data_IF_204022172195
#
_entry.id   IF_204022172195
#
_cell.length_a   1.000
_cell.length_b   1.000
_cell.length_c   1.000
_cell.angle_alpha   90.00
_cell.angle_beta   90.00
_cell.angle_gamma   90.00
#
_symmetry.space_group_name_H-M   'P 1'
#
loop_
_entity.id
_entity.type
_entity.pdbx_description
1 polymer ?
#
# COMPACT_ATOMS: atom_id res chain seq x y z
N UNK A 1 -29.95 -11.59 8.64
CA UNK A 1 -29.76 -10.74 8.04
C UNK A 1 -29.60 -11.53 6.60
N UNK A 2 -30.38 -11.11 5.57
CA UNK A 2 -30.01 -11.47 4.15
C UNK A 2 -28.25 -10.94 3.69
N UNK A 3 -28.21 -11.98 3.53
CA UNK A 3 -26.47 -11.68 2.86
C UNK A 3 -26.91 -10.99 1.71
N UNK A 4 -26.00 -9.73 1.69
CA UNK A 4 -25.93 -8.63 0.81
C UNK A 4 -24.87 -9.14 -0.55
N UNK A 5 -25.34 -8.76 -1.80
CA UNK A 5 -24.31 -9.60 -2.64
C UNK A 5 -23.20 -8.95 -2.72
N UNK A 6 -22.41 -9.87 -3.05
CA UNK A 6 -20.61 -9.35 -3.13
C UNK A 6 -20.56 -8.36 -4.17
N UNK A 7 -19.41 -7.66 -4.07
CA UNK A 7 -18.89 -6.63 -4.97
C UNK A 7 -18.05 -6.63 -6.21
N UNK A 8 -18.96 -7.17 -7.21
CA UNK A 8 -18.80 -7.71 -8.36
C UNK A 8 -18.63 -6.62 -9.58
N UNK A 9 -17.90 -6.28 -10.26
CA UNK A 9 -17.47 -4.84 -11.05
C UNK A 9 -18.19 -5.73 -12.66
N UNK A 10 -18.14 -4.74 -13.41
CA UNK A 10 -18.57 -4.42 -14.62
C UNK A 10 -17.66 -5.52 -15.83
N UNK A 11 -16.55 -6.13 -15.34
CA UNK A 11 -15.87 -7.16 -15.61
C UNK A 11 -16.06 -8.84 -15.02
N UNK A 12 -16.64 -8.78 -13.74
CA UNK A 12 -16.65 -10.02 -13.50
C UNK A 12 -15.24 -9.81 -12.01
N UNK A 13 -14.98 -8.92 -11.72
CA UNK A 13 -13.52 -9.07 -10.69
C UNK A 13 -14.58 -8.81 -9.42
N UNK A 14 -14.43 -9.78 -8.67
CA UNK A 14 -14.85 -9.70 -7.23
C UNK A 14 -14.25 -8.93 -6.52
N UNK A 15 -14.44 -7.45 -5.64
CA UNK A 15 -13.73 -6.89 -4.63
C UNK A 15 -13.73 -7.72 -3.48
N UNK A 16 -12.35 -8.24 -2.79
CA UNK A 16 -12.24 -8.76 -1.65
C UNK A 16 -11.40 -7.76 -0.67
N UNK A 17 -10.15 -6.87 -0.99
CA UNK A 17 -9.44 -6.10 -0.80
C UNK A 17 -9.77 -4.66 -0.67
N UNK A 18 -9.74 -4.21 0.53
CA UNK A 18 -9.71 -2.52 0.87
C UNK A 18 -8.24 -1.97 1.32
N UNK A 19 -7.58 -0.92 0.45
CA UNK A 19 -7.25 -0.29 0.55
C UNK A 19 -7.88 0.73 1.51
N UNK A 20 -7.13 1.02 2.93
CA UNK A 20 -8.09 2.49 4.06
C UNK A 20 -7.02 3.37 4.07
N UNK A 21 -7.14 4.25 3.24
CA UNK A 21 -6.35 5.41 4.24
C UNK A 21 -6.89 6.62 5.07
N UNK A 22 -6.02 6.27 6.13
CA UNK A 22 -6.67 6.92 7.35
C UNK A 22 -6.10 8.78 7.62
N UNK A 23 -5.02 8.93 6.80
CA UNK A 23 -4.59 10.37 6.78
C UNK A 23 -4.11 10.40 5.66
N UNK A 24 -4.07 11.68 5.08
CA UNK A 24 -3.11 12.71 4.10
C UNK A 24 -1.77 12.75 4.65
N UNK A 25 -1.43 12.96 6.02
CA UNK A 25 -0.17 13.57 6.40
C UNK A 25 0.90 12.26 6.66
N UNK A 26 2.15 12.42 5.84
CA UNK A 26 2.95 11.82 6.47
C UNK A 26 4.23 12.72 7.31
N UNK A 27 5.25 11.69 7.89
CA UNK A 27 6.42 12.62 8.60
C UNK A 27 7.95 12.20 7.53
N UNK A 28 7.50 11.55 6.38
CA UNK A 28 8.63 11.30 5.29
C UNK A 28 8.13 12.59 4.23
N UNK A 29 8.82 13.00 3.34
CA UNK A 29 8.86 13.37 2.07
C UNK A 29 9.54 12.90 0.66
N UNK A 30 9.25 11.15 0.61
CA UNK A 30 10.08 10.71 -0.61
C UNK A 30 9.83 11.16 -1.81
N UNK A 31 10.76 11.54 -2.31
CA UNK A 31 10.93 11.87 -3.82
C UNK A 31 10.08 11.69 -5.34
N UNK A 32 9.58 10.36 -5.05
CA UNK A 32 8.87 9.57 -5.69
C UNK A 32 7.40 9.53 -5.68
N UNK A 33 6.88 10.17 -4.01
CA UNK A 33 5.72 9.95 -3.39
C UNK A 33 5.06 10.97 -3.48
N UNK A 34 5.67 12.25 -2.87
CA UNK A 34 4.79 13.99 -2.89
C UNK A 34 6.00 14.58 -2.92
N UNK A 35 5.69 16.16 -3.00
CA UNK A 35 6.64 17.11 -3.30
C UNK A 35 7.03 17.50 -1.98
N UNK A 36 8.20 18.26 -1.74
CA UNK A 36 9.11 18.38 -0.20
C UNK A 36 7.78 19.48 0.90
N UNK A 37 7.11 20.31 -0.28
CA UNK A 37 6.14 21.06 0.30
C UNK A 37 4.45 21.02 0.36
N UNK A 38 4.46 19.42 0.80
CA UNK A 38 3.05 18.95 0.59
C UNK A 38 2.29 19.83 1.61
N UNK A 39 0.78 20.61 1.22
CA UNK A 39 0.13 20.73 1.68
C UNK A 39 -0.72 19.90 2.22
N UNK A 40 -1.41 19.79 3.54
CA UNK A 40 -2.33 18.76 3.85
C UNK A 40 -3.56 19.49 4.15
N UNK A 41 -4.84 18.71 4.07
CA UNK A 41 -6.06 18.68 4.25
C UNK A 41 -6.04 19.00 5.69
N UNK A 42 -7.50 20.09 5.97
CA UNK A 42 -7.85 20.21 7.36
C UNK A 42 -8.07 19.10 7.86
N UNK A 43 -8.27 18.91 9.52
CA UNK A 43 -8.60 17.57 10.06
C UNK A 43 -10.19 17.44 10.22
N UNK A 44 -10.74 18.65 9.83
CA UNK A 44 -12.53 18.65 9.55
C UNK A 44 -12.45 17.89 8.06
N UNK A 45 -12.07 17.74 7.59
CA UNK A 45 -11.77 17.26 5.76
C UNK A 45 -11.87 15.86 5.99
N UNK A 46 -11.25 15.29 6.77
CA UNK A 46 -10.64 14.12 7.15
C UNK A 46 -12.13 13.43 7.70
N UNK A 47 -12.36 12.14 7.55
CA UNK A 47 -12.93 10.80 7.95
C UNK A 47 -12.90 10.70 9.76
N UNK A 48 -13.48 10.72 10.73
CA UNK A 48 -13.66 10.63 12.25
C UNK A 48 -12.51 8.72 12.12
N UNK A 49 -12.13 8.18 13.09
CA UNK A 49 -12.00 7.02 13.46
C UNK A 49 -13.18 6.21 13.56
N UNK A 50 -14.31 6.35 13.39
CA UNK A 50 -16.12 6.08 13.45
C UNK A 50 -16.36 5.87 12.65
N UNK A 51 -16.38 7.18 11.55
CA UNK A 51 -16.40 6.98 10.51
C UNK A 51 -15.36 6.23 9.25
N UNK A 52 -14.30 6.03 9.77
CA UNK A 52 -13.65 5.10 8.75
C UNK A 52 -14.00 3.41 9.36
N UNK A 53 -14.10 3.35 10.62
CA UNK A 53 -14.59 2.16 11.09
C UNK A 53 -16.09 1.61 10.78
N UNK A 54 -16.99 2.62 10.45
CA UNK A 54 -18.67 2.28 9.61
C UNK A 54 -17.88 2.18 7.99
N UNK A 55 -17.02 2.79 7.27
CA UNK A 55 -16.50 2.54 5.95
C UNK A 55 -16.25 1.13 6.21
N UNK A 56 -15.50 0.83 6.46
CA UNK A 56 -14.71 -0.45 6.51
C UNK A 56 -16.08 -1.88 6.95
N UNK A 57 -16.89 -1.72 7.62
CA UNK A 57 -18.13 -2.56 8.24
C UNK A 57 -18.68 -2.70 6.86
N UNK A 58 -19.59 -1.47 6.44
CA UNK A 58 -20.08 -1.68 5.05
C UNK A 58 -19.44 -2.42 3.73
N UNK A 59 -17.83 -2.28 3.93
CA UNK A 59 -17.38 -2.98 3.02
C UNK A 59 -17.19 -4.80 2.83
N UNK A 60 -17.24 -5.16 4.54
CA UNK A 60 -16.97 -6.00 4.65
C UNK A 60 -18.16 -6.81 4.96
N UNK A 61 -19.32 -6.19 5.09
CA UNK A 61 -20.74 -6.86 4.86
C UNK A 61 -20.89 -7.17 3.33
N UNK A 62 -20.27 -6.29 2.58
CA UNK A 62 -20.74 -6.64 0.80
C UNK A 62 -19.58 -7.67 0.22
N UNK A 63 -18.68 -8.66 1.34
CA UNK A 63 -17.39 -9.37 0.87
C UNK A 63 -16.36 -9.12 1.04
N UNK A 64 -16.12 -7.73 1.35
CA UNK A 64 -14.44 -7.61 1.57
C UNK A 64 -13.96 -8.09 2.56
N UNK A 65 -13.02 -9.35 2.80
CA UNK A 65 -12.22 -10.06 3.23
C UNK A 65 -10.34 -9.61 3.87
N UNK A 66 -10.43 -8.49 3.18
CA UNK A 66 -9.15 -8.05 3.96
C UNK A 66 -9.29 -6.58 3.74
N UNK A 67 -8.28 -6.16 5.14
CA UNK A 67 -8.32 -4.64 4.42
C UNK A 67 -6.74 -4.26 4.98
N UNK A 68 -6.62 -2.92 4.70
CA UNK A 68 -5.24 -2.19 4.62
C UNK A 68 -4.95 -1.01 4.45
N UNK A 69 -4.70 -0.92 5.96
CA UNK A 69 -4.66 0.80 6.49
C UNK A 69 -3.06 1.54 6.23
N UNK A 70 -3.68 2.23 5.47
CA UNK A 70 -2.51 2.78 4.45
C UNK A 70 -2.70 4.54 4.86
N UNK A 71 -2.28 5.48 4.09
CA UNK A 71 -2.35 6.90 3.92
C UNK A 71 -0.78 7.47 3.28
N UNK A 72 -0.41 8.40 4.14
CA UNK A 72 0.56 8.78 3.88
C UNK A 72 1.74 7.95 4.86
N UNK A 73 1.34 8.08 6.47
CA UNK A 73 1.96 7.22 7.06
C UNK A 73 1.14 7.07 8.22
N UNK A 74 0.15 6.16 8.21
CA UNK A 74 -0.90 5.39 9.37
C UNK A 74 -0.42 5.91 10.35
N UNK A 75 0.58 5.10 10.72
CA UNK A 75 0.96 5.75 12.15
C UNK A 75 1.20 6.90 12.86
N UNK A 76 1.59 7.67 12.11
CA UNK A 76 1.20 9.15 12.43
C UNK A 76 -0.61 9.53 12.42
N UNK A 77 -1.27 8.54 12.07
CA UNK A 77 -2.97 9.28 12.60
C UNK A 77 -3.27 9.71 14.46
N UNK A 78 -3.53 10.31 15.00
CA UNK A 78 -4.13 10.48 16.08
C UNK A 78 -4.69 9.50 16.21
N UNK A 79 -4.56 8.77 17.42
CA UNK A 79 -6.17 7.53 17.44
C UNK A 79 -5.81 6.18 17.00
N UNK A 80 -4.61 5.64 16.23
CA UNK A 80 -4.57 4.87 15.31
C UNK A 80 -4.79 3.47 15.94
N UNK A 81 -4.15 3.80 17.16
CA UNK A 81 -3.74 2.35 18.09
C UNK A 81 -5.87 1.67 18.15
N UNK A 82 -6.27 2.93 18.82
CA UNK A 82 -8.03 2.32 18.59
C UNK A 82 -8.57 2.14 17.57
N UNK A 83 -8.35 2.63 16.51
CA UNK A 83 -8.84 2.33 15.06
C UNK A 83 -7.83 0.97 14.67
N UNK A 84 -7.24 0.40 14.92
CA UNK A 84 -6.40 -0.58 14.50
C UNK A 84 -7.46 -1.78 15.51
N UNK A 85 -7.52 -1.49 17.07
CA UNK A 85 -8.06 -2.47 17.69
C UNK A 85 -9.53 -2.78 17.24
N UNK A 86 -10.27 -1.55 16.77
CA UNK A 86 -11.81 -1.63 16.68
C UNK A 86 -11.76 -2.61 15.10
N UNK A 87 -10.99 -2.03 14.49
CA UNK A 87 -11.11 -3.29 12.82
C UNK A 87 -10.45 -4.46 13.29
N UNK A 88 -9.66 -4.89 14.49
CA UNK A 88 -9.46 -6.05 14.86
C UNK A 88 -10.28 -7.28 15.62
N UNK A 89 -10.93 -6.16 16.10
CA UNK A 89 -12.59 -7.10 16.73
C UNK A 89 -13.45 -7.52 15.42
N UNK A 90 -13.11 -7.53 14.04
CA UNK A 90 -13.90 -7.74 12.67
C UNK A 90 -13.09 -9.21 12.66
N UNK A 91 -11.81 -9.39 12.68
CA UNK A 91 -11.35 -10.73 12.61
C UNK A 91 -12.30 -11.60 13.16
N UNK A 92 -11.87 -13.12 12.55
CA UNK A 92 -13.06 -14.32 11.73
C UNK A 92 -14.27 -14.05 12.12
N UNK A 93 -14.72 -12.13 11.72
CA UNK A 93 -16.22 -11.69 11.56
C UNK A 93 -16.33 -11.33 10.40
N UNK A 94 -15.95 -12.04 9.44
CA UNK A 94 -16.38 -11.40 8.00
C UNK A 94 -14.75 -11.00 7.79
N UNK A 95 -13.86 -10.19 8.49
CA UNK A 95 -12.92 -9.68 8.12
C UNK A 95 -11.37 -10.98 8.19
N UNK A 96 -10.64 -11.54 7.41
CA UNK A 96 -9.73 -12.50 7.37
C UNK A 96 -8.60 -12.34 7.90
N UNK A 97 -8.31 -10.33 7.12
CA UNK A 97 -6.55 -9.86 7.17
C UNK A 97 -7.20 -8.51 7.59
N UNK A 98 -6.73 -8.44 8.38
CA UNK A 98 -6.06 -6.78 8.91
C UNK A 98 -4.37 -6.71 8.59
N UNK A 99 -4.08 -5.86 7.98
CA UNK A 99 -2.72 -5.81 7.93
C UNK A 99 -2.12 -4.02 7.34
N UNK A 100 -1.08 -3.34 7.25
CA UNK A 100 -0.56 -2.37 6.95
C UNK A 100 0.44 -2.38 6.00
N UNK A 101 0.24 -0.28 5.65
CA UNK A 101 1.67 -0.38 4.56
C UNK A 101 2.03 1.10 5.59
N UNK A 102 3.28 1.01 6.39
CA UNK A 102 4.17 1.70 6.72
C UNK A 102 5.57 2.33 6.45
N UNK A 103 6.26 3.30 6.84
CA UNK A 103 7.57 3.79 6.55
C UNK A 103 8.00 3.53 7.63
N UNK A 104 7.58 2.50 8.48
CA UNK A 104 8.58 1.76 9.96
C UNK A 104 8.90 2.86 10.72
N UNK A 105 9.15 4.24 10.87
CA UNK A 105 9.53 5.43 11.79
C UNK A 105 8.71 4.79 13.58
N UNK A 106 7.32 4.64 12.86
CA UNK A 106 6.45 4.90 14.14
C UNK A 106 6.54 3.57 14.60
N UNK A 107 6.90 2.27 14.18
CA UNK A 107 6.79 1.13 14.12
C UNK A 107 7.06 0.46 15.42
N UNK A 108 8.20 0.98 15.95
CA UNK A 108 8.31 0.80 17.20
C UNK A 108 7.51 0.84 18.74
N UNK A 109 6.52 1.89 18.63
CA UNK A 109 6.01 2.35 19.46
C UNK A 109 4.59 1.70 19.37
N UNK A 110 4.11 1.03 18.26
CA UNK A 110 2.97 0.59 17.90
C UNK A 110 3.20 -1.18 17.55
N UNK A 111 3.93 -1.74 17.83
CA UNK A 111 4.18 -3.16 17.58
C UNK A 111 3.29 -4.23 18.23
N UNK A 112 3.34 -3.74 19.82
CA UNK A 112 2.51 -4.65 20.76
C UNK A 112 1.42 -4.55 20.14
N UNK A 113 0.87 -3.28 20.24
CA UNK A 113 -0.80 -3.44 20.14
C UNK A 113 -1.06 -3.70 18.75
N UNK A 114 -0.48 -3.54 17.79
CA UNK A 114 -0.83 -4.07 16.34
C UNK A 114 -0.98 -5.62 16.06
N UNK A 115 -0.14 -6.17 17.16
CA UNK A 115 0.20 -7.63 16.89
C UNK A 115 -1.43 -8.05 17.84
N UNK A 116 -1.28 -7.33 19.16
CA UNK A 116 -2.28 -7.86 20.74
C UNK A 116 -4.03 -7.49 19.58
N UNK A 117 -4.06 -6.68 18.64
CA UNK A 117 -5.18 -5.94 17.88
C UNK A 117 -5.41 -7.12 16.65
N UNK A 118 -4.66 -8.12 16.60
CA UNK A 118 -4.17 -9.08 15.63
C UNK A 118 -3.91 -9.22 13.91
N UNK A 119 -3.28 -8.20 13.87
CA UNK A 119 -2.33 -7.66 12.77
C UNK A 119 -1.06 -9.21 13.01
N UNK A 120 -1.03 -9.67 11.96
CA UNK A 120 0.18 -10.69 12.02
C UNK A 120 1.18 -10.44 10.77
N UNK A 121 0.67 -9.26 10.04
CA UNK A 121 2.42 -8.77 8.88
C UNK A 121 2.14 -7.39 8.65
N UNK A 122 3.05 -6.57 8.57
CA UNK A 122 3.11 -5.49 8.27
C UNK A 122 4.78 -5.53 6.76
N UNK A 123 3.51 -4.09 6.04
CA UNK A 123 4.35 -4.10 4.94
C UNK A 123 5.15 -2.68 5.42
N UNK A 124 6.86 -2.81 5.13
CA UNK A 124 7.28 -1.47 5.34
C UNK A 124 7.68 -1.55 4.51
N UNK A 125 8.18 0.34 3.76
CA UNK A 125 8.45 0.74 3.09
C UNK A 125 10.31 1.30 3.18
N UNK A 126 10.86 0.53 2.32
CA UNK A 126 12.35 1.22 2.75
C UNK A 126 13.14 0.31 1.32
N UNK A 127 13.68 1.86 0.50
CA UNK A 127 14.36 2.17 -0.25
C UNK A 127 15.62 1.92 -0.40
N UNK A 128 16.41 1.77 0.77
CA UNK A 128 18.02 1.63 1.25
C UNK A 128 17.85 1.12 2.12
N UNK A 129 19.45 0.63 2.19
CA UNK A 129 19.97 0.30 3.65
C UNK A 129 21.26 0.91 3.65
N UNK A 130 21.17 2.35 3.18
CA UNK A 130 22.29 3.34 3.25
C UNK A 130 21.83 4.31 3.87
N UNK A 131 22.23 4.93 5.20
CA UNK A 131 21.63 5.86 5.45
C UNK A 131 21.21 7.16 4.94
N UNK A 132 22.66 7.92 4.25
CA UNK A 132 22.81 8.95 3.18
C UNK A 132 21.24 8.64 1.91
N UNK A 133 21.57 7.81 1.40
CA UNK A 133 20.97 7.11 0.16
C UNK A 133 19.39 7.17 0.62
N UNK A 134 19.29 6.84 2.23
CA UNK A 134 17.74 6.48 2.65
C UNK A 134 17.56 8.04 2.69
N UNK A 135 18.22 8.82 3.27
CA UNK A 135 17.98 10.06 3.91
C UNK A 135 17.69 10.96 2.43
N UNK A 136 18.52 11.19 1.37
CA UNK A 136 18.20 11.57 0.36
C UNK A 136 16.84 11.10 -0.64
N UNK A 137 16.69 10.10 -0.15
CA UNK A 137 15.41 9.59 -1.02
C UNK A 137 13.93 10.09 -0.67
N UNK A 138 14.14 9.81 0.89
CA UNK A 138 12.99 10.11 1.85
C UNK A 138 12.99 11.29 2.42
N UNK A 139 14.41 12.69 1.65
CA UNK A 139 14.59 14.04 2.49
C UNK A 139 14.27 14.12 4.12
N UNK A 140 13.56 13.25 4.69
CA UNK A 140 13.51 13.40 6.27
C UNK A 140 13.68 12.27 6.73
N UNK A 141 14.05 11.20 6.53
CA UNK A 141 13.77 9.95 7.10
C UNK A 141 15.60 9.72 8.06
N UNK A 142 15.25 8.97 8.86
CA UNK A 142 16.28 8.11 9.91
C UNK A 142 16.09 6.88 9.71
N UNK A 143 17.34 6.37 9.14
CA UNK A 143 16.86 4.53 8.51
C UNK A 143 17.38 4.22 9.87
N UNK A 144 17.79 4.49 11.20
CA UNK A 144 18.40 3.96 12.29
C UNK A 144 16.80 3.49 12.78
N UNK A 145 15.91 4.62 12.85
CA UNK A 145 14.50 4.44 13.53
C UNK A 145 13.63 3.20 12.70
N UNK A 146 13.56 3.31 11.48
CA UNK A 146 12.93 2.07 10.62
C UNK A 146 13.70 0.90 10.65
N UNK A 147 14.69 0.92 11.03
CA UNK A 147 15.65 -0.57 11.19
C UNK A 147 15.13 -0.98 12.84
N UNK A 148 15.02 -0.29 13.95
CA UNK A 148 14.51 -0.32 15.12
C UNK A 148 12.53 -0.80 15.17
N UNK A 149 11.71 0.28 14.13
CA UNK A 149 10.97 -0.65 14.18
C UNK A 149 10.42 -1.43 13.47
N UNK A 150 11.43 -2.02 12.62
CA UNK A 150 11.27 -3.36 12.22
C UNK A 150 11.57 -4.21 13.08
N UNK A 151 12.81 -4.29 14.01
CA UNK A 151 13.62 -5.33 14.84
C UNK A 151 12.21 -5.46 15.91
N UNK A 152 11.54 -4.45 16.39
CA UNK A 152 10.53 -4.22 17.34
C UNK A 152 9.05 -5.25 16.77
N UNK A 153 8.79 -4.73 15.82
CA UNK A 153 7.60 -5.14 14.95
C UNK A 153 7.93 -7.15 15.00
N UNK A 154 9.11 -7.43 14.78
CA UNK A 154 9.76 -8.62 14.34
C UNK A 154 9.55 -9.32 15.70
N UNK A 155 9.78 -8.38 16.89
CA UNK A 155 10.19 -8.98 18.46
C UNK A 155 8.54 -9.08 19.02
N UNK A 156 7.64 -8.32 18.59
CA UNK A 156 6.24 -8.59 18.50
C UNK A 156 5.60 -9.40 18.04
N UNK A 157 6.12 -10.16 17.13
CA UNK A 157 6.01 -11.48 16.75
C UNK A 157 5.40 -10.82 15.28
N UNK A 158 5.25 -9.60 14.50
CA UNK A 158 4.97 -9.75 13.09
C UNK A 158 5.56 -9.99 12.20
N UNK A 159 5.21 -10.79 10.99
CA UNK A 159 5.90 -10.85 9.98
C UNK A 159 6.18 -9.71 9.04
N UNK A 160 7.34 -9.31 8.89
CA UNK A 160 8.05 -7.92 7.76
C UNK A 160 7.65 -8.52 6.32
N UNK A 161 7.37 -7.59 5.61
CA UNK A 161 7.15 -7.63 4.25
C UNK A 161 8.35 -6.50 3.84
N UNK A 162 9.13 -6.19 3.10
CA UNK A 162 10.08 -5.09 2.94
C UNK A 162 9.28 -4.67 1.29
N UNK A 163 9.06 -3.51 1.13
CA UNK A 163 8.74 -2.84 -0.26
C UNK A 163 10.01 -2.26 -0.52
N UNK A 164 10.75 -2.20 -1.56
CA UNK A 164 11.68 -1.32 -2.18
C UNK A 164 10.82 -0.50 -3.41
N UNK A 165 10.80 0.80 -3.70
CA UNK A 165 10.75 1.06 -5.10
C UNK A 165 11.88 1.22 -6.11
N UNK A 166 12.31 0.70 -6.62
CA UNK A 166 13.66 0.35 -7.61
C UNK A 166 13.74 1.59 -8.59
N UNK A 167 14.96 2.35 -8.27
CA UNK A 167 14.40 3.54 -8.70
C UNK A 167 16.04 3.79 -9.29
N UNK A 168 16.51 3.47 -10.85
CA UNK A 168 17.30 3.90 -11.47
C UNK A 168 18.44 5.45 -11.29
N UNK A 169 19.64 4.84 -10.74
CA UNK A 169 20.50 5.91 -10.29
C UNK A 169 20.49 6.51 -9.10
N UNK A 170 19.44 5.80 -8.07
CA UNK A 170 19.62 5.87 -6.87
C UNK A 170 19.58 4.66 -5.78
N UNK A 171 18.69 3.64 -6.11
CA UNK A 171 19.21 2.45 -5.30
C UNK A 171 19.20 1.02 -6.49
N UNK A 172 19.39 1.16 -7.06
CA UNK A 172 19.18 -0.14 -8.34
C UNK A 172 20.22 -0.75 -8.15
N UNK A 173 21.70 -0.45 -7.66
CA UNK A 173 22.32 -1.30 -7.17
C UNK A 173 22.56 -1.72 -5.73
N UNK A 174 21.64 -1.44 -4.66
CA UNK A 174 21.19 -1.98 -3.26
C UNK A 174 20.38 -3.09 -3.73
N UNK A 175 19.38 -3.48 -4.55
CA UNK A 175 18.73 -4.66 -4.66
C UNK A 175 19.26 -6.25 -4.61
N UNK A 176 20.20 -6.47 -4.61
CA UNK A 176 20.56 -7.78 -4.45
C UNK A 176 21.33 -7.92 -2.96
N UNK A 177 22.30 -6.19 -2.25
CA UNK A 177 22.24 -6.63 -0.94
C UNK A 177 21.07 -6.94 -0.51
N UNK A 178 19.94 -5.51 -0.98
CA UNK A 178 18.54 -5.78 0.32
C UNK A 178 17.85 -7.19 -0.08
N UNK A 179 17.95 -7.76 -1.02
CA UNK A 179 17.56 -9.17 -1.19
C UNK A 179 18.61 -10.44 -0.07
N UNK A 180 19.49 -10.07 0.01
CA UNK A 180 20.18 -10.88 0.89
C UNK A 180 20.35 -10.74 2.24
N UNK A 181 19.97 -9.49 2.78
CA UNK A 181 19.34 -8.82 4.22
C UNK A 181 18.10 -9.13 4.45
N UNK A 182 17.23 -9.09 3.58
CA UNK A 182 15.97 -9.57 4.05
C UNK A 182 15.55 -11.00 3.97
N UNK A 183 16.66 -11.99 3.50
CA UNK A 183 16.60 -13.31 3.59
C UNK A 183 17.36 -13.82 5.41
N UNK A 184 18.53 -12.78 5.34
CA UNK A 184 18.90 -12.95 6.68
C UNK A 184 18.48 -12.77 8.10
N UNK A 185 17.70 -11.77 7.49
CA UNK A 185 16.87 -11.14 9.12
C UNK A 185 15.33 -11.91 8.41
N UNK A 186 14.70 -12.85 7.80
CA UNK A 186 13.80 -13.71 7.71
C UNK A 186 12.50 -12.68 7.27
N UNK A 187 12.83 -11.88 6.13
CA UNK A 187 11.49 -10.91 5.69
C UNK A 187 11.63 -11.10 3.93
N UNK A 188 10.34 -11.09 3.99
CA UNK A 188 10.08 -11.62 2.36
C UNK A 188 10.33 -9.95 1.85
N UNK A 189 10.40 -9.90 0.42
CA UNK A 189 10.92 -8.63 -0.08
C UNK A 189 9.94 -8.19 -1.78
N UNK A 190 9.47 -6.91 -1.79
CA UNK A 190 8.92 -6.80 -2.96
C UNK A 190 9.18 -5.66 -3.60
N UNK A 191 9.91 -5.45 -4.83
CA UNK A 191 9.91 -4.62 -5.53
C UNK A 191 8.77 -3.80 -6.38
N UNK A 192 9.22 -2.62 -6.78
CA UNK A 192 7.98 -1.90 -7.09
C UNK A 192 8.39 -0.91 -8.24
N UNK A 193 7.63 -0.97 -9.10
CA UNK A 193 8.08 0.08 -10.40
C UNK A 193 7.60 1.61 -9.89
N UNK A 194 8.28 2.25 -10.49
CA UNK A 194 7.53 3.82 -9.97
C UNK A 194 6.53 4.23 -10.60
N UNK A 195 5.69 4.27 -10.79
CA UNK A 195 3.98 4.97 -10.55
C UNK A 195 3.84 6.50 -11.14
N UNK A 196 3.52 6.99 -12.17
CA UNK A 196 3.24 8.32 -13.02
C UNK A 196 2.25 8.71 -11.99
N UNK A 197 2.10 9.41 -10.84
CA UNK A 197 0.96 9.69 -10.14
C UNK A 197 1.61 11.24 -9.17
N UNK A 198 0.54 12.12 -9.03
CA UNK A 198 0.84 13.35 -8.73
C UNK A 198 1.92 14.27 -9.14
N UNK A 199 1.61 15.28 -9.18
CA UNK A 199 3.08 15.99 -9.07
C UNK A 199 4.17 15.87 -8.28
N UNK A 200 5.64 15.92 -8.73
CA UNK A 200 6.49 15.45 -7.67
C UNK A 200 7.78 16.88 -8.46
N UNK A 201 8.69 17.01 -7.60
CA UNK A 201 9.65 17.82 -8.27
C UNK A 201 11.03 17.16 -9.47
N UNK A 202 10.94 15.67 -9.19
CA UNK A 202 12.19 14.98 -9.88
C UNK A 202 11.17 14.22 -11.10
N UNK A 203 11.54 14.39 -12.10
CA UNK A 203 11.30 13.65 -13.25
C UNK A 203 11.83 12.14 -13.00
N UNK A 204 9.90 11.82 -12.94
CA UNK A 204 10.04 10.24 -12.72
C UNK A 204 10.86 9.58 -13.71
N UNK A 205 10.53 9.74 -14.83
CA UNK A 205 10.91 9.17 -16.15
C UNK A 205 12.53 8.73 -15.91
N UNK A 206 13.39 9.50 -15.31
CA UNK A 206 15.13 9.68 -15.21
C UNK A 206 15.43 8.55 -14.33
N UNK A 207 14.25 8.44 -13.37
CA UNK A 207 14.79 6.95 -12.28
C UNK A 207 13.59 6.39 -12.44
N UNK A 208 13.14 6.06 -13.27
CA UNK A 208 11.81 4.68 -14.00
C UNK A 208 13.19 3.67 -14.29
N UNK A 209 12.96 1.89 -13.44
CA UNK A 209 13.80 1.46 -13.50
C UNK A 209 12.42 0.01 -14.10
N UNK A 210 12.67 -0.45 -14.85
CA UNK A 210 11.93 -1.64 -15.35
C UNK A 210 11.91 -3.11 -14.95
N UNK A 211 11.52 -3.48 -13.90
CA UNK A 211 11.43 -4.99 -12.76
C UNK A 211 11.84 -6.21 -13.66
N UNK A 212 11.23 -6.06 -15.15
CA UNK A 212 12.10 -6.86 -16.33
C UNK A 212 12.71 -7.23 -16.25
N UNK A 213 13.97 -5.77 -16.48
CA UNK A 213 15.56 -5.68 -16.38
C UNK A 213 15.77 -6.04 -15.05
N UNK A 214 15.48 -5.38 -14.41
CA UNK A 214 16.39 -5.82 -12.86
C UNK A 214 16.17 -7.65 -12.25
N UNK A 215 14.88 -8.11 -12.93
CA UNK A 215 14.70 -9.38 -12.85
C UNK A 215 15.94 -10.18 -13.73
N UNK A 216 15.87 -9.67 -14.97
CA UNK A 216 17.38 -10.72 -15.77
C UNK A 216 18.29 -10.20 -15.05
N UNK A 217 18.69 -9.34 -14.15
CA UNK A 217 20.07 -8.89 -13.75
C UNK A 217 20.54 -9.56 -12.41
N UNK A 218 19.08 -10.04 -11.71
CA UNK A 218 19.21 -10.63 -10.60
C UNK A 218 19.27 -12.27 -10.65
N UNK A 219 19.02 -12.95 -12.09
CA UNK A 219 18.78 -14.08 -12.59
C UNK A 219 20.80 -14.25 -13.13
N UNK A 220 21.23 -13.10 -13.30
CA UNK A 220 22.96 -13.69 -13.12
C UNK A 220 23.42 -14.14 -11.68
N UNK A 221 23.10 -13.68 -10.92
CA UNK A 221 23.77 -13.97 -9.59
C UNK A 221 22.41 -15.08 -8.10
N UNK A 222 21.51 -15.37 -8.97
CA UNK A 222 20.33 -15.89 -8.10
C UNK A 222 19.10 -16.90 -9.26
N UNK A 223 19.09 -17.87 -8.61
CA UNK A 223 17.89 -19.06 -9.46
C UNK A 223 16.48 -18.45 -8.99
N UNK A 224 15.60 -17.56 -9.82
CA UNK A 224 14.21 -17.32 -9.73
C UNK A 224 13.40 -18.17 -9.97
N UNK A 225 12.82 -18.95 -9.27
CA UNK A 225 11.63 -19.93 -9.51
C UNK A 225 10.21 -19.42 -9.85
N UNK A 226 9.26 -19.14 -10.16
CA UNK A 226 8.15 -18.91 -10.18
C UNK A 226 7.40 -19.46 -8.81
N UNK A 227 6.32 -19.16 -7.62
CA UNK A 227 6.41 -19.36 -6.55
C UNK A 227 4.39 -19.46 -6.80
N UNK A 228 4.64 -20.54 -6.39
CA UNK A 228 3.06 -20.66 -6.34
C UNK A 228 1.87 -19.85 -5.14
N UNK A 229 3.15 -18.73 -4.44
CA UNK A 229 2.94 -17.79 -3.47
C UNK A 229 1.48 -17.04 -3.59
N UNK A 230 0.78 -16.39 -3.37
CA UNK A 230 -0.33 -15.62 -3.79
C UNK A 230 -0.53 -14.81 -2.46
N UNK A 231 -0.57 -13.74 -2.17
CA UNK A 231 -1.22 -12.63 -1.28
C UNK A 231 -2.22 -11.97 -2.27
N UNK A 232 -3.19 -11.43 -1.50
CA UNK A 232 -4.20 -10.59 -1.69
C UNK A 232 -3.98 -9.30 -3.00
N UNK A 233 -2.51 -8.60 -2.92
CA UNK A 233 -1.91 -7.90 -3.89
C UNK A 233 -1.61 -8.45 -5.04
N UNK A 234 -1.47 -7.34 -5.81
CA UNK A 234 -0.62 -7.14 -7.23
C UNK A 234 0.86 -7.70 -7.41
N UNK A 235 1.41 -8.45 -6.40
CA UNK A 235 2.69 -9.11 -6.53
C UNK A 235 2.79 -10.06 -6.99
N UNK A 236 3.91 -10.87 -7.98
CA UNK A 236 4.03 -11.98 -8.82
C UNK A 236 5.40 -12.34 -7.71
N UNK A 237 5.08 -13.70 -7.94
CA UNK A 237 5.82 -14.03 -6.27
C UNK A 237 7.29 -14.83 -7.12
N UNK A 238 8.59 -14.60 -6.81
CA UNK A 238 9.71 -15.85 -7.19
C UNK A 238 10.25 -16.52 -5.97
N UNK A 239 10.36 -17.49 -5.86
CA UNK A 239 11.25 -18.52 -4.65
C UNK A 239 12.53 -18.24 -4.88
N UNK A 240 13.64 -17.30 -4.37
CA UNK A 240 15.19 -17.50 -4.72
C UNK A 240 15.74 -18.37 -3.70
N UNK A 241 16.35 -19.37 -4.37
CA UNK A 241 16.70 -20.85 -3.82
C UNK A 241 17.63 -20.27 -3.11
N UNK A 242 18.85 -19.76 -3.42
CA UNK A 242 20.04 -19.76 -2.99
C UNK A 242 19.94 -18.99 -1.40
N UNK A 243 18.58 -17.96 -1.40
CA UNK A 243 18.18 -17.26 -0.12
C UNK A 243 17.35 -17.94 0.40
N UNK A 244 16.78 -18.40 0.51
CA UNK A 244 15.39 -19.10 0.80
C UNK A 244 14.17 -17.84 0.67
N UNK A 245 14.59 -16.84 -0.03
CA UNK A 245 14.05 -15.47 -0.05
C UNK A 245 13.03 -15.54 -0.77
N UNK A 246 11.54 -14.58 -0.28
CA UNK A 246 10.50 -14.89 -1.63
C UNK A 246 10.59 -13.82 -1.94
N UNK A 247 10.73 -13.18 -3.31
CA UNK A 247 10.95 -11.85 -3.76
C UNK A 247 9.65 -12.10 -4.78
N UNK A 248 8.85 -10.47 -4.27
CA UNK A 248 7.68 -10.18 -4.98
C UNK A 248 7.70 -9.24 -6.43
N UNK A 249 7.29 -9.12 -7.38
CA UNK A 249 7.33 -7.97 -8.36
C UNK A 249 6.43 -7.35 -8.46
N UNK A 250 6.24 -5.97 -8.14
CA UNK A 250 5.07 -5.23 -8.72
C UNK A 250 5.10 -4.69 -9.82
N UNK A 251 4.59 -4.94 -11.35
CA UNK A 251 5.28 -4.11 -12.49
C UNK A 251 3.94 -3.55 -13.21
N UNK A 252 3.42 -2.54 -12.39
CA UNK A 252 2.19 -2.05 -13.35
C UNK A 252 2.29 -1.57 -14.45
N UNK A 253 3.63 -1.07 -15.35
CA UNK A 253 3.91 -1.09 -16.53
C UNK A 253 4.29 -2.05 -17.04
N UNK A 254 5.63 -3.13 -16.83
CA UNK A 254 5.69 -3.61 -17.53
C UNK A 254 4.97 -5.09 -17.69
N UNK A 255 4.00 -5.16 -16.51
CA UNK A 255 2.92 -6.69 -16.58
C UNK A 255 2.05 -6.39 -15.93
N UNK A 256 1.15 -5.90 -16.76
CA UNK A 256 -0.09 -4.97 -16.00
C UNK A 256 -0.80 -6.40 -15.42
N UNK A 257 -1.40 -6.01 -14.18
CA UNK A 257 -2.09 -7.57 -13.64
C UNK A 257 -3.45 -6.77 -12.94
N UNK A 258 -4.14 -6.25 -13.97
CA UNK A 258 -5.83 -4.79 -14.18
C UNK A 258 -6.85 -6.14 -14.03
N UNK A 259 -6.63 -7.40 -15.31
CA UNK A 259 -7.31 -8.51 -15.30
C UNK A 259 -8.29 -9.26 -13.25
N UNK A 260 -6.82 -9.20 -13.21
CA UNK A 260 -7.03 -9.98 -11.51
C UNK A 260 -7.37 -8.67 -10.64
N UNK A 261 -7.62 -7.42 -10.92
CA UNK A 261 -7.70 -6.87 -10.07
C UNK A 261 -8.66 -6.75 -8.83
N UNK A 262 -8.81 -7.17 -7.45
CA UNK A 262 -9.54 -7.55 -6.65
C UNK A 262 -9.88 -6.22 -5.32
N UNK A 263 -9.51 -4.67 -6.07
CA UNK A 263 -8.89 -3.98 -4.87
C UNK A 263 -9.76 -2.85 -5.17
N UNK A 264 -10.18 -1.91 -4.01
CA UNK A 264 -10.59 -0.79 -4.04
C UNK A 264 -10.03 0.59 -3.15
N UNK A 265 -9.79 1.83 -3.37
CA UNK A 265 -9.00 2.58 -2.59
C UNK A 265 -10.29 3.86 -2.01
N UNK A 266 -9.62 3.83 -0.52
CA UNK A 266 -10.67 4.60 0.33
C UNK A 266 -9.71 5.82 0.89
N UNK A 267 -10.10 6.91 0.10
CA UNK A 267 -9.23 8.01 1.23
C UNK A 267 -9.99 8.44 2.46
N UNK A 268 -8.67 9.09 2.70
CA UNK A 268 -8.85 9.69 4.37
C UNK A 268 -10.10 10.64 4.53
N UNK A 269 -10.32 10.80 3.24
CA UNK A 269 -11.85 12.14 3.24
C UNK A 269 -13.42 11.51 2.94
N UNK A 270 -12.99 10.16 2.63
CA UNK A 270 -13.90 9.08 2.21
C UNK A 270 -14.67 9.05 0.28
N UNK A 271 -13.42 9.63 0.03
CA UNK A 271 -13.57 9.32 -1.63
C UNK A 271 -13.16 7.73 -1.43
N UNK A 272 -13.90 7.60 -2.85
CA UNK A 272 -13.63 5.87 -2.87
C UNK A 272 -13.07 5.78 -4.34
N UNK A 273 -12.19 4.76 -4.66
CA UNK A 273 -11.61 5.30 -5.96
C UNK A 273 -11.54 3.54 -6.62
N UNK A 274 -12.35 3.17 -7.60
CA UNK A 274 -12.43 2.03 -7.99
C UNK A 274 -10.66 1.67 -8.56
N UNK A 275 -10.23 2.56 -9.48
CA UNK A 275 -8.59 2.42 -10.06
C UNK A 275 -7.49 3.46 -9.30
N UNK A 276 -6.36 2.98 -9.06
CA UNK A 276 -5.47 4.02 -8.58
C UNK A 276 -4.95 5.02 -9.78
N UNK A 277 -4.72 4.27 -10.91
CA UNK A 277 -4.62 5.71 -12.12
C UNK A 277 -5.74 6.04 -12.92
N UNK A 278 -7.03 6.31 -12.56
CA UNK A 278 -8.22 7.03 -12.67
C UNK A 278 -8.95 7.94 -11.83
N UNK A 279 -9.36 8.90 -12.16
CA UNK A 279 -10.08 9.69 -11.29
C UNK A 279 -11.42 9.80 -11.25
N UNK A 280 -11.95 8.47 -11.91
CA UNK A 280 -13.74 7.77 -11.25
C UNK A 280 -13.63 8.34 -9.84
N UNK A 281 -14.68 8.27 -8.84
CA UNK A 281 -14.26 8.26 -7.50
C UNK A 281 -15.90 8.44 -7.06
N UNK A 282 -16.49 7.71 -5.82
CA UNK A 282 -17.23 8.28 -5.36
C UNK A 282 -17.44 8.61 -3.92
N UNK A 283 -18.17 9.59 -3.23
CA UNK A 283 -18.14 9.91 -2.08
C UNK A 283 -18.96 9.28 -0.81
N UNK A 284 -18.21 8.79 0.17
CA UNK A 284 -19.02 8.49 1.15
C UNK A 284 -19.30 9.04 2.32
N UNK A 285 -18.49 9.96 2.13
CA UNK A 285 -18.70 11.00 3.67
C UNK A 285 -20.11 12.02 3.85
N UNK A 286 -20.37 11.99 2.95
CA UNK A 286 -21.56 13.01 2.45
C UNK A 286 -23.05 12.05 3.32
N UNK A 287 -22.75 10.92 3.13
CA UNK A 287 -23.96 9.72 2.89
C UNK A 287 -23.50 9.59 4.29
N UNK A 288 -22.49 8.69 4.83
CA UNK A 288 -22.17 8.63 6.22
C UNK A 288 -22.58 9.78 7.37
N UNK A 289 -22.34 11.05 7.27
CA UNK A 289 -22.86 11.90 8.02
C UNK A 289 -24.13 12.28 7.93
N UNK A 290 -25.28 11.74 6.89
CA UNK A 290 -26.72 11.95 6.61
C UNK A 290 -27.11 10.73 7.54
N UNK A 291 -26.57 10.03 7.36
CA UNK A 291 -27.07 8.60 8.09
C UNK A 291 -27.48 7.41 7.29
N UNK A 292 -26.83 7.33 6.03
CA UNK A 292 -27.80 6.90 4.88
C UNK A 292 -27.07 5.67 4.56
N UNK A 293 -27.29 4.66 4.04
CA UNK A 293 -26.60 3.09 3.72
C UNK A 293 -25.69 3.70 2.85
N UNK A 294 -24.75 2.71 2.52
CA UNK A 294 -23.78 2.76 1.70
C UNK A 294 -23.55 1.97 0.22
N UNK A 295 -24.88 1.04 0.44
CA UNK A 295 -24.96 -0.05 -0.85
C UNK A 295 -24.77 0.70 -1.87
N UNK A 296 -26.12 1.77 -2.39
CA UNK A 296 -25.87 2.33 -3.75
C UNK A 296 -24.91 3.12 -4.16
N UNK A 297 -24.28 3.79 -3.72
CA UNK A 297 -22.81 3.90 -3.88
C UNK A 297 -22.04 3.12 -4.28
N UNK A 298 -21.88 2.22 -3.01
CA UNK A 298 -20.97 1.29 -3.55
C UNK A 298 -20.93 -0.23 -4.85
N UNK A 299 -22.56 -0.34 -5.07
CA UNK A 299 -23.13 -0.65 -6.25
C UNK A 299 -22.95 0.63 -7.51
N UNK A 300 -22.93 1.80 -7.63
CA UNK A 300 -22.32 2.44 -8.36
C UNK A 300 -20.72 2.46 -8.46
N UNK A 301 -20.02 2.19 -7.36
CA UNK A 301 -18.70 2.07 -7.81
C UNK A 301 -18.26 1.25 -8.14
N UNK A 302 -18.99 0.13 -8.26
CA UNK A 302 -18.43 -1.54 -9.11
C UNK A 302 -19.06 -1.05 -10.49
N UNK A 303 -20.51 -0.41 -11.01
CA UNK A 303 -20.26 -0.03 -12.13
C UNK A 303 -19.38 0.64 -13.03
N UNK A 304 -18.71 1.85 -12.12
CA UNK A 304 -17.85 2.98 -12.80
C UNK A 304 -16.19 2.46 -12.42
N UNK A 305 -15.97 1.35 -12.02
CA UNK A 305 -14.92 0.30 -11.62
C UNK A 305 -14.19 0.19 -13.09
N UNK A 306 -13.01 0.91 -13.93
CA UNK A 306 -12.87 0.97 -15.06
C UNK A 306 -11.89 -0.53 -15.05
N UNK A 307 -11.58 -1.36 -16.42
CA UNK A 307 -11.08 -2.19 -16.97
C UNK A 307 -9.36 -2.32 -16.01
N UNK A 308 -8.48 -0.97 -16.41
CA UNK A 308 -7.62 -0.85 -16.06
C UNK A 308 -7.08 0.83 -15.77
N UNK A 309 -5.90 0.63 -15.88
CA UNK A 309 -5.14 2.03 -15.38
C UNK A 309 -4.52 2.30 -17.36
N UNK A 310 -3.90 3.36 -17.32
CA UNK A 310 -3.23 3.36 -18.28
C UNK A 310 -2.26 4.68 -18.17
N UNK A 311 -1.42 3.84 -17.59
CA UNK A 311 0.22 4.16 -16.64
C UNK A 311 0.79 4.65 -18.33
N UNK A 312 1.77 5.72 -18.18
CA UNK A 312 2.68 6.09 -19.36
C UNK A 312 3.93 6.71 -18.80
N UNK A 313 4.81 6.18 -18.25
CA UNK A 313 6.05 6.68 -17.71
C UNK A 313 6.63 8.52 -18.39
N UNK A 314 6.51 8.03 -19.56
CA UNK A 314 7.08 9.26 -20.47
C UNK A 314 6.21 10.21 -20.76
N UNK A 315 4.73 9.84 -20.14
CA UNK A 315 3.83 11.11 -20.36
C UNK A 315 4.29 12.13 -19.60
N UNK A 316 4.17 13.65 -20.60
CA UNK A 316 4.47 15.10 -19.85
C UNK A 316 3.59 15.47 -18.43
N UNK A 317 2.40 14.54 -18.39
CA UNK A 317 1.77 14.91 -17.05
C UNK A 317 1.89 13.35 -16.27
N UNK A 318 1.50 13.78 -15.68
CA UNK A 318 0.97 12.29 -14.32
C UNK A 318 -0.51 11.87 -15.01
N UNK A 319 -0.52 10.81 -14.81
CA UNK A 319 -2.12 9.85 -15.31
C UNK A 319 -3.18 10.53 -14.40
N UNK A 320 -2.72 10.70 -13.60
CA UNK A 320 -3.27 11.45 -12.31
C UNK A 320 -3.02 12.71 -11.31
N UNK A 321 -3.39 13.58 -11.10
CA UNK A 321 -3.37 14.99 -10.57
C UNK A 321 -2.71 14.39 -8.60
N UNK A 322 -3.19 13.13 -8.41
CA UNK A 322 -3.40 12.97 -6.73
C UNK A 322 -2.14 12.26 -6.09
N UNK A 323 -1.28 12.49 -5.17
CA UNK A 323 -0.73 12.05 -4.72
C UNK A 323 -0.52 10.53 -3.98
N UNK A 324 0.65 9.98 -4.35
CA UNK A 324 -0.09 8.41 -3.61
C UNK A 324 -0.28 8.18 -2.18
N UNK A 325 0.02 9.62 -1.19
CA UNK A 325 -0.28 9.70 -0.09
C UNK A 325 -1.59 10.37 0.38
N UNK A 326 -2.59 10.14 -0.60
CA UNK A 326 -3.87 10.38 -0.99
C UNK A 326 -4.50 9.24 -0.94
N UNK A 327 -4.22 8.27 -1.59
CA UNK A 327 -4.88 6.92 -1.52
C UNK A 327 -4.31 5.91 -1.38
N UNK A 328 -3.18 6.38 -0.65
CA UNK A 328 -2.26 4.96 -0.02
C UNK A 328 -0.91 3.89 -1.13
N UNK A 329 -0.13 4.43 -0.80
CA UNK A 329 1.01 3.46 -1.22
C UNK A 329 1.02 1.92 -1.22
#
# INVERSE_FOLDING_TARGET
>A
MALQPDLIDSYGRRISYVRLSVTDRCDLRCRYCMSERMEFLPRAELLTLEELVQVADAFIARGVTRIRLTGGEPLVRRGIGQLVKWLGDRLGKGLEELTLTTNGTQLARFAADLHAAGVRRANVSLDSLDADRFRHITRRGDLSEVLGGIAAAKAAGLRIKINMVALKGLNEDEIAPMARWCAAEGHDLTLIETMPLGAVEDDRSDHYLPLDAVKRELEQSFTLTPSLSRTGGPARYYDVAELGLRLGLITPLTGNFCTGCNRVRVTATGSVYGCLGQDQKIELRDLLRAGQSLDAALDALMLAKPKGHDFHIAAPRPAVARHMSVTGG
#
